data_IF_630234771663
#
_entry.id   IF_630234771663
#
_cell.length_a   1.000
_cell.length_b   1.000
_cell.length_c   1.000
_cell.angle_alpha   90.00
_cell.angle_beta   90.00
_cell.angle_gamma   90.00
#
_symmetry.space_group_name_H-M   'P 1'
#
loop_
_entity.id
_entity.type
_entity.pdbx_description
1 polymer ?
#
# COMPACT_ATOMS: atom_id res chain seq x y z
N UNK A 1 -24.67 15.05 13.36
CA UNK A 1 -24.78 14.34 12.19
C UNK A 1 -23.81 12.72 12.49
N UNK A 2 -24.46 11.65 12.31
CA UNK A 2 -23.53 10.19 12.74
C UNK A 2 -23.41 10.20 11.09
N UNK A 3 -21.92 10.46 10.99
CA UNK A 3 -21.53 9.44 9.87
C UNK A 3 -20.79 7.94 10.12
N UNK A 4 -21.54 7.31 9.24
CA UNK A 4 -21.49 5.71 9.23
C UNK A 4 -20.79 5.62 8.31
N UNK A 5 -19.71 4.53 8.04
CA UNK A 5 -18.37 4.87 8.02
C UNK A 5 -18.72 3.83 6.05
N UNK A 6 -17.72 4.22 5.20
CA UNK A 6 -17.61 3.64 4.21
C UNK A 6 -16.53 2.26 4.30
N UNK A 7 -17.51 0.81 3.69
CA UNK A 7 -17.25 -0.37 3.55
C UNK A 7 -16.20 -0.47 2.91
N UNK A 8 -15.28 -1.30 3.08
CA UNK A 8 -13.83 -2.07 1.72
C UNK A 8 -14.88 -3.48 2.04
N UNK A 9 -15.29 -3.22 0.08
CA UNK A 9 -15.70 -4.68 -0.62
C UNK A 9 -14.32 -5.23 -0.97
N UNK A 10 -14.32 -6.58 -1.06
CA UNK A 10 -13.50 -7.41 -2.18
C UNK A 10 -14.43 -7.98 -2.68
N UNK A 11 -14.55 -7.48 -4.27
CA UNK A 11 -15.49 -8.04 -4.93
C UNK A 11 -15.44 -9.88 -5.12
N UNK A 12 -16.16 -11.22 -4.63
CA UNK A 12 -16.83 -12.03 -4.96
C UNK A 12 -18.10 -12.23 -5.58
N UNK A 13 -17.62 -11.78 -6.98
CA UNK A 13 -18.69 -12.38 -7.81
C UNK A 13 -19.96 -12.98 -7.40
N UNK A 14 -21.43 -12.34 -7.25
CA UNK A 14 -22.57 -13.20 -7.41
C UNK A 14 -22.57 -14.29 -7.83
N UNK A 15 -23.28 -15.12 -6.67
CA UNK A 15 -23.36 -16.50 -6.34
C UNK A 15 -23.95 -17.38 -7.86
N UNK A 16 -22.96 -18.18 -8.03
CA UNK A 16 -23.13 -19.45 -8.51
C UNK A 16 -22.69 -20.64 -7.27
N UNK A 17 -23.56 -21.51 -6.86
CA UNK A 17 -23.26 -22.65 -6.43
C UNK A 17 -22.56 -23.54 -7.83
N UNK A 18 -21.79 -24.12 -7.20
CA UNK A 18 -20.93 -24.78 -8.03
C UNK A 18 -20.93 -26.47 -7.24
N UNK A 19 -21.68 -27.64 -7.93
CA UNK A 19 -21.61 -28.75 -7.62
C UNK A 19 -19.91 -29.19 -8.08
N UNK A 20 -19.32 -29.91 -6.49
CA UNK A 20 -18.39 -30.32 -6.73
C UNK A 20 -17.29 -30.05 -5.39
N UNK A 21 -17.96 -29.39 -4.18
CA UNK A 21 -17.80 -29.60 -2.64
C UNK A 21 -17.76 -30.59 -2.63
N UNK A 22 -16.70 -30.94 -1.47
CA UNK A 22 -16.60 -32.38 -0.95
C UNK A 22 -17.96 -31.97 0.13
N UNK A 23 -18.92 -32.90 0.59
CA UNK A 23 -19.89 -32.94 1.55
C UNK A 23 -19.55 -32.49 2.66
N UNK A 24 -19.40 -31.16 3.51
CA UNK A 24 -19.11 -31.17 4.99
C UNK A 24 -18.55 -29.54 5.07
N UNK A 25 -18.28 -29.13 4.17
CA UNK A 25 -17.72 -27.57 4.66
C UNK A 25 -18.94 -26.14 4.16
N UNK A 26 -19.80 -26.52 4.90
CA UNK A 26 -21.45 -25.55 4.81
C UNK A 26 -21.14 -23.87 5.27
N UNK A 27 -20.05 -23.80 5.70
CA UNK A 27 -20.04 -22.41 6.55
C UNK A 27 -18.86 -22.22 6.63
N UNK A 28 -17.95 -21.87 5.56
CA UNK A 28 -16.89 -21.00 5.42
C UNK A 28 -16.70 -19.38 5.68
N UNK A 29 -17.02 -18.98 6.34
CA UNK A 29 -17.11 -17.26 7.06
C UNK A 29 -15.56 -17.82 7.11
N UNK A 30 -14.62 -17.61 6.06
CA UNK A 30 -13.13 -17.75 6.04
C UNK A 30 -12.67 -16.34 6.16
N UNK A 31 -12.55 -15.40 6.77
CA UNK A 31 -11.16 -14.46 7.66
C UNK A 31 -10.24 -15.76 7.66
N UNK A 32 -9.19 -15.71 7.52
CA UNK A 32 -8.20 -16.38 7.95
C UNK A 32 -7.74 -17.22 7.15
N UNK A 33 -6.22 -16.52 6.01
CA UNK A 33 -5.13 -17.20 5.74
C UNK A 33 -4.72 -18.82 5.57
N UNK A 34 -5.58 -19.37 5.70
CA UNK A 34 -5.59 -21.11 5.34
C UNK A 34 -5.84 -21.16 3.74
N UNK A 35 -6.14 -20.06 3.17
CA UNK A 35 -6.65 -20.59 1.39
C UNK A 35 -6.59 -19.82 0.51
N UNK A 36 -5.32 -18.93 0.61
CA UNK A 36 -4.50 -18.69 0.03
C UNK A 36 -4.44 -19.26 -1.71
N UNK A 37 -3.77 -20.46 -1.39
CA UNK A 37 -3.12 -21.60 -2.46
C UNK A 37 -4.11 -21.99 -3.33
N UNK A 38 -5.68 -22.41 -3.03
CA UNK A 38 -6.67 -22.56 -3.79
C UNK A 38 -7.14 -21.39 -4.72
N UNK A 39 -6.78 -20.25 -4.14
CA UNK A 39 -7.63 -18.92 -4.39
C UNK A 39 -6.92 -18.47 -5.61
N UNK A 40 -5.12 -18.72 -5.44
CA UNK A 40 -4.44 -18.57 -6.61
C UNK A 40 -4.60 -19.38 -7.97
N UNK A 41 -4.90 -20.49 -7.80
CA UNK A 41 -4.98 -21.94 -8.69
C UNK A 41 -6.05 -21.34 -9.71
N UNK A 42 -7.28 -20.41 -9.69
CA UNK A 42 -7.52 -19.50 -10.75
C UNK A 42 -7.08 -18.70 -11.45
N UNK A 43 -6.49 -18.67 -12.86
CA UNK A 43 -6.20 -18.17 -13.99
C UNK A 43 -7.03 -16.31 -14.26
N UNK A 44 -7.90 -16.69 -13.83
CA UNK A 44 -8.47 -15.03 -13.68
C UNK A 44 -8.75 -14.06 -12.09
N UNK A 45 -7.88 -14.89 -11.36
CA UNK A 45 -7.99 -14.27 -10.14
C UNK A 45 -6.76 -13.07 -10.31
N UNK A 46 -5.65 -14.17 -10.80
CA UNK A 46 -4.23 -14.29 -11.19
C UNK A 46 -4.15 -12.56 -11.81
N UNK A 47 -4.60 -12.57 -12.77
CA UNK A 47 -4.92 -10.80 -13.39
C UNK A 47 -5.18 -9.88 -12.82
N UNK A 48 -6.41 -9.95 -11.95
CA UNK A 48 -6.56 -9.07 -10.71
C UNK A 48 -5.94 -8.89 -9.67
N UNK A 49 -5.37 -9.30 -9.08
CA UNK A 49 -4.42 -9.74 -8.23
C UNK A 49 -2.92 -9.33 -7.94
N UNK A 50 -2.75 -9.08 -9.16
CA UNK A 50 -1.13 -8.19 -8.99
C UNK A 50 -0.66 -8.33 -10.49
N UNK A 51 -1.39 -8.42 -11.47
CA UNK A 51 -1.57 -7.95 -13.18
C UNK A 51 -2.28 -6.81 -13.48
N UNK A 52 -3.27 -5.89 -11.79
CA UNK A 52 -3.34 -4.90 -12.50
C UNK A 52 -3.06 -3.68 -12.81
N UNK A 53 -3.81 -3.14 -13.74
CA UNK A 53 -3.15 -1.70 -14.64
C UNK A 53 -2.58 -0.83 -13.28
N UNK A 54 -2.86 -0.61 -12.45
CA UNK A 54 -2.44 0.82 -11.73
C UNK A 54 -1.04 0.34 -11.21
N UNK A 55 -0.72 -1.17 -10.92
CA UNK A 55 1.02 -1.48 -10.38
C UNK A 55 1.97 -1.35 -11.87
N UNK A 56 2.81 -0.89 -11.42
CA UNK A 56 4.18 -0.35 -12.21
C UNK A 56 4.93 -2.47 -11.75
N UNK A 57 5.36 -2.68 -13.47
CA UNK A 57 5.96 -3.45 -13.40
C UNK A 57 6.83 -4.10 -12.61
N UNK A 58 7.48 -3.75 -11.67
CA UNK A 58 8.08 -3.63 -10.73
C UNK A 58 7.30 -4.32 -9.30
N UNK A 59 6.57 -3.24 -9.11
CA UNK A 59 5.26 -3.72 -7.97
C UNK A 59 4.70 -4.80 -8.56
N UNK A 60 4.45 -5.15 -9.60
CA UNK A 60 3.60 -6.34 -10.09
C UNK A 60 4.36 -8.01 -9.61
N UNK A 61 6.14 -7.46 -10.24
CA UNK A 61 6.78 -8.92 -10.27
C UNK A 61 7.31 -8.87 -8.48
N UNK A 62 7.38 -7.92 -7.75
CA UNK A 62 7.15 -7.93 -6.34
C UNK A 62 6.02 -8.47 -5.63
N UNK A 63 4.61 -8.09 -6.04
CA UNK A 63 3.27 -8.70 -5.31
C UNK A 63 3.48 -10.26 -5.83
N UNK A 64 4.24 -10.74 -6.94
CA UNK A 64 4.28 -12.00 -7.15
C UNK A 64 4.71 -12.72 -6.41
N UNK A 65 6.44 -12.38 -6.41
CA UNK A 65 7.39 -12.98 -5.28
C UNK A 65 6.43 -13.00 -3.26
N UNK A 66 5.70 -12.04 -3.08
CA UNK A 66 5.04 -11.87 -2.26
C UNK A 66 4.47 -12.70 -1.47
N UNK A 67 3.34 -13.02 -2.70
CA UNK A 67 2.05 -14.45 -3.11
C UNK A 67 3.20 -15.98 -3.40
N UNK A 68 4.09 -15.97 -3.73
CA UNK A 68 4.59 -17.07 -3.94
C UNK A 68 5.95 -17.55 -3.09
N UNK A 69 5.93 -16.86 -2.03
CA UNK A 69 7.50 -17.15 -1.27
C UNK A 69 8.27 -17.06 -1.68
N UNK A 70 8.97 -16.59 -2.99
CA UNK A 70 9.80 -16.54 -3.56
C UNK A 70 10.59 -15.49 -3.38
N UNK A 71 11.09 -14.95 -1.71
CA UNK A 71 11.69 -13.59 -1.33
C UNK A 71 12.53 -14.50 -0.11
N UNK A 72 13.93 -13.91 -0.10
CA UNK A 72 14.75 -14.50 0.79
C UNK A 72 14.61 -14.23 2.37
N UNK A 73 13.75 -14.27 2.72
CA UNK A 73 13.81 -14.29 3.98
C UNK A 73 13.58 -15.41 5.08
N UNK A 74 14.14 -14.88 6.36
CA UNK A 74 13.48 -16.04 7.35
C UNK A 74 14.04 -17.06 7.75
N UNK A 75 13.26 -18.91 7.27
CA UNK A 75 14.16 -20.20 7.16
C UNK A 75 15.03 -20.49 5.64
N UNK A 76 14.61 -19.17 4.92
CA UNK A 76 15.48 -19.32 3.56
C UNK A 76 17.19 -19.85 3.91
N UNK A 77 17.43 -18.45 5.29
CA UNK A 77 19.02 -17.98 5.48
C UNK A 77 18.95 -18.87 6.97
N UNK A 78 18.35 -19.81 7.72
CA UNK A 78 19.09 -21.31 8.45
C UNK A 78 19.68 -21.81 8.10
N UNK A 79 19.72 -22.50 6.92
CA UNK A 79 20.86 -23.19 6.68
C UNK A 79 21.98 -22.90 5.71
N UNK A 80 22.49 -21.29 6.08
CA UNK A 80 23.19 -20.83 4.98
C UNK A 80 24.50 -20.14 6.32
N UNK A 81 25.71 -21.07 6.51
CA UNK A 81 26.40 -20.83 7.67
C UNK A 81 26.48 -19.22 7.93
N UNK A 82 27.17 -18.52 7.12
CA UNK A 82 27.53 -17.39 7.30
C UNK A 82 26.47 -16.03 7.14
N UNK A 83 25.53 -16.60 7.01
CA UNK A 83 23.89 -15.64 6.84
C UNK A 83 23.23 -15.94 7.88
N UNK A 84 22.93 -17.13 8.51
CA UNK A 84 21.46 -17.76 9.66
C UNK A 84 20.95 -16.94 10.54
N UNK A 85 21.91 -15.43 10.73
CA UNK A 85 21.46 -14.71 11.51
C UNK A 85 20.41 -13.49 10.98
N UNK A 86 20.01 -13.70 9.54
CA UNK A 86 18.96 -13.17 8.97
C UNK A 86 17.86 -14.17 8.59
N UNK A 87 17.76 -14.90 9.43
CA UNK A 87 16.57 -16.03 9.42
C UNK A 87 15.56 -14.55 10.79
N UNK A 88 16.41 -14.45 11.85
CA UNK A 88 15.68 -13.67 12.44
C UNK A 88 15.60 -11.50 12.32
N UNK A 89 14.78 -10.95 12.93
CA UNK A 89 14.80 -9.84 12.83
C UNK A 89 15.78 -9.32 14.00
N UNK A 90 17.09 -8.90 12.96
CA UNK A 90 18.24 -8.31 14.60
C UNK A 90 17.47 -7.20 14.98
N UNK A 91 16.21 -6.35 15.15
CA UNK A 91 15.76 -5.38 15.76
C UNK A 91 15.21 -5.65 17.18
N UNK A 92 14.16 -6.80 16.81
CA UNK A 92 13.21 -7.07 18.04
C UNK A 92 13.04 -8.86 17.73
N UNK A 93 13.92 -9.45 17.13
CA UNK A 93 14.07 -10.79 17.63
C UNK A 93 13.09 -11.41 17.38
N UNK A 94 12.02 -11.29 16.30
CA UNK A 94 11.37 -11.95 15.84
C UNK A 94 11.37 -12.90 14.49
N UNK A 95 10.81 -13.88 14.13
CA UNK A 95 11.21 -14.86 13.03
C UNK A 95 10.79 -13.61 11.99
N UNK A 96 11.60 -13.72 10.76
CA UNK A 96 11.52 -12.08 9.70
C UNK A 96 10.64 -13.12 8.73
N UNK A 97 9.57 -13.45 8.65
CA UNK A 97 8.51 -13.68 7.71
C UNK A 97 7.99 -12.11 7.07
N UNK A 98 7.14 -12.23 5.86
CA UNK A 98 6.57 -10.83 5.28
C UNK A 98 5.82 -10.52 5.99
N UNK A 99 4.47 -10.83 6.97
CA UNK A 99 3.93 -10.10 7.56
C UNK A 99 4.41 -9.30 9.06
N UNK A 100 5.52 -10.04 9.63
CA UNK A 100 6.20 -9.39 10.39
C UNK A 100 6.94 -7.88 9.89
N UNK A 101 7.61 -8.08 8.52
CA UNK A 101 8.30 -7.13 7.91
C UNK A 101 7.29 -6.18 7.14
N UNK A 102 5.89 -6.02 7.42
CA UNK A 102 5.07 -5.22 6.75
C UNK A 102 4.29 -4.74 7.67
N UNK A 103 3.84 -5.43 8.60
CA UNK A 103 2.91 -5.04 9.65
C UNK A 103 3.45 -5.07 11.16
N UNK A 104 4.94 -6.19 11.56
CA UNK A 104 5.01 -5.86 12.62
C UNK A 104 5.82 -5.47 13.16
N UNK A 105 7.15 -5.58 12.42
CA UNK A 105 8.30 -5.21 12.64
C UNK A 105 8.50 -3.62 13.31
N UNK A 106 9.44 -3.48 14.47
CA UNK A 106 9.38 -2.48 15.31
C UNK A 106 10.64 -1.62 14.26
N UNK A 107 11.45 -2.09 13.34
CA UNK A 107 12.50 -1.46 12.64
C UNK A 107 12.07 -0.08 12.08
N UNK A 108 12.76 1.21 12.22
CA UNK A 108 12.67 2.76 11.51
C UNK A 108 12.25 2.39 10.00
N UNK A 109 10.93 2.80 9.81
CA UNK A 109 10.67 2.95 8.44
C UNK A 109 9.16 2.51 8.41
N UNK A 110 8.99 0.92 8.74
CA UNK A 110 8.29 0.25 8.63
C UNK A 110 6.92 0.93 8.83
N UNK A 111 6.22 1.33 10.27
CA UNK A 111 5.42 2.55 10.90
C UNK A 111 5.00 3.60 10.49
N UNK A 112 6.12 4.18 9.84
CA UNK A 112 6.96 5.46 9.22
C UNK A 112 6.19 5.95 7.76
N UNK A 113 6.01 4.86 7.06
CA UNK A 113 5.69 4.81 5.63
C UNK A 113 3.97 4.33 5.32
N UNK A 114 3.59 3.34 6.46
CA UNK A 114 2.23 3.82 6.91
C UNK A 114 1.43 4.35 7.13
N UNK A 115 2.33 5.42 8.30
CA UNK A 115 1.34 6.96 8.49
C UNK A 115 1.40 7.37 7.36
N UNK A 116 2.65 7.40 6.53
CA UNK A 116 2.71 9.14 5.61
C UNK A 116 1.31 8.14 4.56
N UNK A 117 1.34 6.88 4.33
CA UNK A 117 -0.34 6.67 3.62
C UNK A 117 -1.02 6.68 3.86
N UNK A 118 -1.58 6.64 5.35
CA UNK A 118 -2.62 6.91 5.88
C UNK A 118 -2.72 8.79 5.91
N UNK A 119 -1.50 9.42 6.44
CA UNK A 119 -2.08 10.70 6.03
C UNK A 119 -2.22 11.05 4.51
N UNK A 120 -2.22 10.74 3.61
CA UNK A 120 -2.14 11.04 2.77
C UNK A 120 -3.07 10.55 1.58
N UNK A 121 -3.96 9.43 2.40
CA UNK A 121 -5.38 9.38 2.25
C UNK A 121 -6.50 9.62 3.22
N UNK A 122 -6.21 10.03 4.28
CA UNK A 122 -6.99 11.04 5.35
C UNK A 122 -7.64 12.31 4.49
N UNK A 123 -6.31 12.92 4.21
CA UNK A 123 -6.73 14.12 2.94
C UNK A 123 -7.68 13.96 2.33
N UNK A 124 -7.90 13.23 2.06
CA UNK A 124 -9.25 13.24 1.27
C UNK A 124 -10.53 12.24 1.60
N UNK A 125 -10.45 11.04 2.23
CA UNK A 125 -11.30 10.01 2.47
C UNK A 125 -11.17 9.95 4.11
N UNK A 126 -12.14 9.77 4.96
CA UNK A 126 -12.74 9.72 6.36
C UNK A 126 -11.96 8.45 7.13
N UNK A 127 -11.75 7.60 6.82
CA UNK A 127 -11.46 6.31 7.11
C UNK A 127 -10.24 5.44 6.61
N UNK A 128 -8.90 5.57 7.35
CA UNK A 128 -7.89 4.42 7.22
C UNK A 128 -8.28 3.08 6.88
N UNK A 129 -8.72 2.23 6.03
CA UNK A 129 -9.03 0.80 6.49
C UNK A 129 -7.83 -0.08 7.10
N UNK A 130 -8.17 -0.79 8.15
CA UNK A 130 -7.47 -1.83 8.01
C UNK A 130 -6.69 -2.87 7.99
N UNK A 131 -5.55 -2.72 8.17
CA UNK A 131 -4.19 -3.46 7.00
C UNK A 131 -3.81 -5.09 7.88
N UNK A 132 -4.23 -5.89 6.85
CA UNK A 132 -3.93 -7.08 7.18
C UNK A 132 -2.98 -7.51 5.78
N UNK A 133 -2.00 -8.81 6.22
CA UNK A 133 -0.87 -9.15 4.93
C UNK A 133 -1.86 -9.63 3.56
N UNK A 134 -3.29 -10.61 4.01
CA UNK A 134 -4.10 -10.56 2.87
C UNK A 134 -4.95 -9.16 1.74
N UNK A 135 -4.98 -7.98 3.13
CA UNK A 135 -5.48 -6.86 2.39
C UNK A 135 -4.71 -6.41 1.82
N UNK A 136 -2.99 -6.64 2.03
CA UNK A 136 -2.60 -5.68 1.08
C UNK A 136 -1.72 -6.51 0.03
N UNK A 137 -1.57 -7.90 0.14
CA UNK A 137 -1.37 -8.56 -0.76
C UNK A 137 -2.74 -8.59 -2.12
N UNK A 138 -3.91 -8.53 -1.49
CA UNK A 138 -5.08 -8.34 -2.39
C UNK A 138 -5.48 -7.38 -2.61
N UNK A 139 -4.79 -6.14 -2.77
CA UNK A 139 -4.88 -4.68 -2.88
C UNK A 139 -5.46 -4.42 -3.92
N UNK A 140 -5.19 -5.15 -5.19
CA UNK A 140 -5.56 -5.18 -6.79
C UNK A 140 -6.82 -5.78 -6.71
N UNK A 141 -7.63 -6.15 -5.98
CA UNK A 141 -8.68 -6.25 -6.01
C UNK A 141 -9.41 -5.46 -5.31
N UNK A 142 -8.98 -4.24 -4.70
CA UNK A 142 -9.69 -3.90 -3.40
C UNK A 142 -10.95 -2.56 -4.86
N UNK A 143 -11.83 -2.52 -4.50
CA UNK A 143 -13.41 -1.43 -5.01
C UNK A 143 -13.69 -0.82 -3.75
N UNK A 144 -13.27 0.58 -3.79
CA UNK A 144 -14.24 1.60 -2.65
C UNK A 144 -15.28 1.83 -3.32
N UNK A 145 -16.11 1.52 -2.69
CA UNK A 145 -17.84 1.88 -3.25
C UNK A 145 -17.96 3.41 -1.99
N UNK A 146 -19.00 4.18 -2.29
CA UNK A 146 -19.66 5.18 -1.91
C UNK A 146 -20.64 4.48 -0.92
N UNK A 147 -21.35 5.45 0.44
CA UNK A 147 -22.62 4.96 1.10
C UNK A 147 -23.53 4.13 0.55
N UNK A 148 -23.86 4.38 -1.31
CA UNK A 148 -25.00 3.77 -1.67
C UNK A 148 -24.38 2.61 -2.66
N UNK A 149 -23.37 2.43 -2.31
CA UNK A 149 -22.45 1.18 -2.93
C UNK A 149 -22.13 1.45 -4.45
N UNK A 150 -21.77 2.58 -4.87
CA UNK A 150 -21.38 3.31 -6.36
C UNK A 150 -20.04 2.88 -6.16
N UNK A 151 -19.22 2.11 -7.29
CA UNK A 151 -17.65 2.23 -7.35
C UNK A 151 -17.35 3.81 -7.26
N UNK A 152 -16.09 3.67 -6.62
CA UNK A 152 -15.41 5.41 -6.38
C UNK A 152 -14.23 4.81 -7.25
N UNK A 153 -13.75 5.07 -8.68
CA UNK A 153 -12.73 4.61 -9.06
C UNK A 153 -11.82 4.65 -8.74
N UNK A 154 -11.46 6.77 -8.71
CA UNK A 154 -10.56 7.33 -8.45
C UNK A 154 -9.67 6.99 -7.15
N UNK A 155 -11.06 6.42 -6.04
CA UNK A 155 -10.37 5.97 -4.23
C UNK A 155 -10.10 4.65 -4.64
N UNK A 156 -10.57 4.06 -5.42
CA UNK A 156 -10.44 2.37 -5.15
C UNK A 156 -8.36 2.92 -5.87
N UNK A 157 -8.78 3.56 -6.80
CA UNK A 157 -7.18 3.27 -7.78
C UNK A 157 -6.13 4.18 -6.54
N UNK A 158 -6.56 5.16 -6.10
CA UNK A 158 -5.62 5.16 -4.75
C UNK A 158 -5.10 4.77 -4.17
N UNK A 159 -6.11 4.13 -3.34
CA UNK A 159 -5.75 2.82 -2.34
C UNK A 159 -5.07 2.07 -2.99
N UNK A 160 -5.21 1.37 -4.24
CA UNK A 160 -4.29 0.57 -5.13
C UNK A 160 -2.89 0.53 -5.22
N UNK A 161 -2.63 2.09 -5.05
CA UNK A 161 -1.54 3.02 -5.22
C UNK A 161 -0.61 2.79 -4.22
N UNK A 162 -1.48 3.80 -3.19
CA UNK A 162 -1.17 4.02 -1.82
C UNK A 162 -0.50 2.45 -1.15
N UNK A 163 -1.47 1.35 -0.94
CA UNK A 163 -1.21 0.42 -0.18
C UNK A 163 0.09 -0.24 -0.87
N UNK A 164 0.55 -0.36 -2.33
CA UNK A 164 1.29 -1.47 -3.20
C UNK A 164 2.80 -0.46 -3.31
N UNK A 165 2.88 0.73 -3.22
CA UNK A 165 4.03 1.75 -3.03
C UNK A 165 4.41 1.65 -1.79
N UNK A 166 3.84 1.71 -0.84
CA UNK A 166 4.05 1.76 0.59
C UNK A 166 4.51 0.19 1.07
N UNK A 167 4.23 -0.66 0.77
CA UNK A 167 4.52 -1.94 0.61
C UNK A 167 5.88 -2.72 0.28
N UNK A 168 5.56 -1.76 -0.93
CA UNK A 168 7.19 -2.01 -1.83
C UNK A 168 8.33 -1.30 -0.94
N UNK A 169 8.16 0.04 -0.73
CA UNK A 169 8.59 0.73 -0.03
C UNK A 169 9.80 0.18 1.33
N UNK A 170 8.84 -0.35 2.10
CA UNK A 170 8.54 -0.94 3.25
C UNK A 170 10.25 -2.09 3.64
N UNK A 171 9.49 -3.06 2.12
CA UNK A 171 10.69 -3.87 1.42
C UNK A 171 11.98 -3.52 1.20
N UNK A 172 11.63 -2.13 0.43
CA UNK A 172 13.00 -2.05 0.15
C UNK A 172 14.31 -1.17 1.35
N UNK A 173 13.61 -0.82 2.48
CA UNK A 173 13.93 -0.33 3.45
C UNK A 173 14.57 -1.12 4.26
N UNK A 174 13.92 -2.63 4.45
CA UNK A 174 14.16 -3.96 5.05
C UNK A 174 15.96 -4.26 4.36
N UNK A 175 15.47 -4.74 2.81
CA UNK A 175 16.66 -5.36 2.11
C UNK A 175 17.80 -3.44 2.39
N UNK A 176 17.61 -2.88 1.86
CA UNK A 176 18.90 -1.79 2.27
C UNK A 176 19.42 -1.88 4.37
N UNK A 177 18.57 -2.19 4.96
CA UNK A 177 19.02 -2.49 6.36
C UNK A 177 19.75 -3.62 5.96
N UNK A 178 19.32 -4.57 5.92
CA UNK A 178 19.88 -6.47 5.80
C UNK A 178 21.17 -6.42 4.92
N UNK A 179 20.84 -5.89 3.81
CA UNK A 179 21.44 -6.22 2.65
C UNK A 179 22.91 -5.13 2.34
N UNK A 180 22.07 -4.21 2.77
CA UNK A 180 23.29 -3.20 2.14
C UNK A 180 24.14 -2.42 2.86
N UNK A 181 23.45 -1.98 3.98
CA UNK A 181 24.09 -0.87 4.67
C UNK A 181 24.39 -1.57 6.24
N UNK A 182 24.56 -2.83 6.52
CA UNK A 182 25.20 -3.99 7.45
C UNK A 182 24.67 -3.52 8.70
N UNK A 183 23.28 -3.05 8.43
CA UNK A 183 21.96 -3.18 9.79
C UNK A 183 21.05 -1.92 9.93
N UNK A 184 22.32 -0.52 9.63
CA UNK A 184 22.20 0.47 9.73
C UNK A 184 20.74 1.22 9.51
N UNK A 185 19.90 1.82 10.38
CA UNK A 185 18.59 1.93 10.09
C UNK A 185 18.56 3.50 8.92
N UNK A 186 17.51 4.05 7.81
CA UNK A 186 17.67 4.50 7.77
C UNK A 186 17.11 6.32 8.15
N UNK A 187 17.54 7.00 7.83
CA UNK A 187 17.00 8.15 8.17
C UNK A 187 15.79 8.64 8.26
N UNK A 188 15.00 9.15 9.20
CA UNK A 188 13.17 9.01 8.97
C UNK A 188 13.25 10.06 8.12
N UNK A 189 13.91 11.31 8.01
CA UNK A 189 13.91 12.29 6.60
C UNK A 189 13.86 11.36 5.07
N UNK A 190 14.86 10.47 5.10
CA UNK A 190 15.47 9.94 4.02
C UNK A 190 14.34 8.60 3.75
N UNK A 191 13.54 8.17 4.86
CA UNK A 191 12.19 7.21 4.45
C UNK A 191 11.31 7.69 4.00
N UNK A 192 10.64 9.16 4.32
CA UNK A 192 10.17 9.92 3.75
C UNK A 192 10.21 10.95 2.64
N UNK A 193 11.42 10.72 1.77
CA UNK A 193 11.56 11.13 0.92
C UNK A 193 11.29 10.36 -0.18
N UNK A 194 12.30 8.75 0.52
CA UNK A 194 12.13 7.81 -0.58
C UNK A 194 10.76 7.10 -0.94
N UNK A 195 9.95 7.40 0.24
CA UNK A 195 8.28 6.71 -0.06
C UNK A 195 7.58 8.21 -0.61
N UNK A 196 8.23 9.39 -0.51
CA UNK A 196 7.47 10.74 -1.51
C UNK A 196 8.00 10.84 -2.92
N UNK A 197 9.19 10.39 -2.84
CA UNK A 197 9.51 10.37 -4.24
C UNK A 197 8.76 8.92 -5.00
N UNK A 198 8.48 7.68 -4.84
CA UNK A 198 8.06 6.61 -5.41
C UNK A 198 6.52 7.28 -5.63
N UNK A 199 6.04 7.76 -4.66
CA UNK A 199 4.61 8.32 -5.20
C UNK A 199 4.23 9.23 -6.07
N UNK A 200 5.19 9.85 -5.97
CA UNK A 200 5.51 11.40 -6.77
C UNK A 200 5.96 10.57 -7.90
N UNK A 201 7.09 10.06 -8.54
CA UNK A 201 7.21 8.96 -9.71
C UNK A 201 5.83 8.37 -10.38
N UNK A 202 4.89 8.36 -9.46
CA UNK A 202 3.50 7.43 -9.92
C UNK A 202 2.84 8.38 -10.32
N UNK A 203 2.65 9.22 -9.57
CA UNK A 203 2.26 10.52 -10.08
C UNK A 203 2.07 11.21 -11.22
N UNK A 204 3.63 11.47 -11.31
CA UNK A 204 4.33 12.29 -12.88
C UNK A 204 4.02 10.68 -14.56
N UNK A 205 3.44 9.32 -14.06
CA UNK A 205 3.86 8.75 -14.45
C UNK A 205 1.83 8.63 -15.44
N UNK A 206 1.48 9.08 -14.69
CA UNK A 206 -0.17 8.63 -14.57
C UNK A 206 -0.45 10.14 -15.64
N UNK A 207 -0.24 11.05 -15.36
CA UNK A 207 0.18 12.59 -15.87
C UNK A 207 0.57 12.08 -17.17
N UNK A 208 2.04 11.51 -17.79
CA UNK A 208 1.92 11.56 -18.71
C UNK A 208 1.13 10.01 -19.50
N UNK A 209 1.08 9.29 -18.95
CA UNK A 209 -0.12 7.93 -19.43
C UNK A 209 -1.78 8.55 -19.60
N UNK A 210 -1.99 9.87 -19.29
CA UNK A 210 -3.03 10.67 -20.03
C UNK A 210 -3.06 11.21 -21.66
N UNK A 211 -1.82 11.33 -22.25
CA UNK A 211 -1.57 11.31 -23.39
C UNK A 211 -1.91 10.38 -24.19
N UNK A 212 -3.05 10.39 -24.83
CA UNK A 212 -4.29 9.17 -25.56
C UNK A 212 -3.45 9.59 -27.10
N UNK A 213 -2.77 10.76 -27.85
CA UNK A 213 -1.73 10.26 -29.20
C UNK A 213 -0.54 9.74 -29.08
N UNK A 214 -0.02 9.41 -27.81
CA UNK A 214 0.90 8.74 -27.28
C UNK A 214 1.15 7.13 -27.22
N UNK A 215 -0.23 6.91 -25.92
CA UNK A 215 -0.24 5.75 -26.06
C UNK A 215 -1.48 4.99 -26.30
N UNK A 216 -2.48 5.47 -27.13
CA UNK A 216 -3.35 5.04 -27.72
C UNK A 216 -4.66 4.26 -26.86
N UNK A 217 -4.84 3.25 -26.79
CA UNK A 217 -5.97 2.37 -26.26
C UNK A 217 -5.17 2.22 -24.70
N UNK A 218 -4.06 1.83 -24.35
CA UNK A 218 -3.56 1.75 -22.91
C UNK A 218 -3.61 3.36 -22.17
N UNK A 219 -3.63 4.52 -22.76
CA UNK A 219 -3.69 5.80 -22.05
C UNK A 219 -4.97 5.77 -20.73
N UNK A 220 -4.72 6.65 -20.06
CA UNK A 220 -5.59 7.08 -18.65
C UNK A 220 -6.49 7.57 -19.00
N UNK A 221 -7.83 7.63 -18.79
CA UNK A 221 -8.64 9.04 -18.79
C UNK A 221 -8.06 9.81 -18.06
N UNK A 222 -7.98 11.35 -18.22
CA UNK A 222 -7.27 12.49 -17.64
C UNK A 222 -8.55 12.43 -16.46
N UNK A 223 -9.84 11.95 -16.55
CA UNK A 223 -10.75 12.86 -15.43
C UNK A 223 -10.39 10.99 -14.25
N UNK A 224 -9.92 10.53 -14.60
CA UNK A 224 -9.50 9.11 -13.42
C UNK A 224 -8.66 9.65 -13.07
N UNK A 225 -7.37 10.40 -13.61
CA UNK A 225 -6.29 10.73 -12.83
C UNK A 225 -6.29 11.94 -11.62
N UNK A 226 -7.40 13.04 -12.39
CA UNK A 226 -7.85 14.00 -11.72
C UNK A 226 -8.53 13.56 -10.35
N UNK A 227 -9.74 12.76 -10.77
CA UNK A 227 -9.80 11.54 -9.07
C UNK A 227 -9.42 11.18 -8.48
N UNK A 228 -8.46 10.51 -8.93
CA UNK A 228 -7.18 9.78 -8.43
C UNK A 228 -6.45 10.92 -6.81
N UNK A 229 -5.90 12.20 -7.93
CA UNK A 229 -4.74 12.76 -7.29
C UNK A 229 -5.67 14.00 -6.39
N UNK A 230 -7.05 14.27 -6.86
CA UNK A 230 -7.43 15.48 -6.17
C UNK A 230 -7.11 15.53 -4.53
N UNK A 231 -6.87 16.44 -4.30
CA UNK A 231 -7.19 16.69 -3.02
C UNK A 231 -5.84 16.21 -2.03
N UNK A 232 -4.95 15.74 -2.62
CA UNK A 232 -3.84 15.48 -2.36
C UNK A 232 -2.32 16.00 -2.98
N UNK A 233 -2.13 17.13 -3.73
CA UNK A 233 -1.33 17.53 -3.84
C UNK A 233 -0.81 19.16 -2.86
N UNK A 234 0.57 18.60 -2.93
CA UNK A 234 1.17 20.37 -2.57
C UNK A 234 0.57 21.71 -3.23
N UNK A 235 -0.01 22.31 -2.33
CA UNK A 235 -0.34 23.55 -2.58
C UNK A 235 -1.49 23.77 -3.69
N UNK A 236 -2.41 22.84 -3.64
CA UNK A 236 -3.38 22.49 -5.05
C UNK A 236 -4.05 23.40 -5.05
N UNK A 237 -4.57 24.56 -4.46
CA UNK A 237 -5.74 25.65 -4.29
C UNK A 237 -4.86 26.81 -4.85
N UNK A 238 -3.35 26.94 -5.81
CA UNK A 238 -2.56 27.25 -6.44
C UNK A 238 -2.41 26.74 -8.00
N UNK A 239 -3.12 25.73 -8.20
CA UNK A 239 -3.44 25.02 -9.51
C UNK A 239 -4.31 24.81 -10.17
N UNK A 240 -4.20 25.04 -11.62
CA UNK A 240 -5.01 25.48 -12.28
C UNK A 240 -6.24 23.83 -12.12
N UNK A 241 -7.35 23.92 -12.09
CA UNK A 241 -8.47 23.19 -12.09
C UNK A 241 -8.41 21.72 -12.99
N UNK A 242 -7.50 21.72 -13.99
CA UNK A 242 -6.88 20.81 -14.79
C UNK A 242 -5.12 20.98 -15.23
N UNK A 243 -4.15 20.14 -13.79
CA UNK A 243 -3.38 20.58 -13.52
C UNK A 243 -2.14 19.15 -14.30
N UNK A 244 -2.97 18.38 -15.02
CA UNK A 244 -2.16 17.35 -15.43
C UNK A 244 -1.42 17.67 -17.13
N UNK A 245 -1.88 19.18 -17.17
CA UNK A 245 -0.91 19.68 -18.39
C UNK A 245 -0.19 21.17 -17.65
N UNK A 246 1.08 20.94 -17.91
CA UNK A 246 2.12 22.19 -17.92
C UNK A 246 2.82 21.21 -16.51
N UNK A 247 3.37 22.25 -15.46
CA UNK A 247 4.50 21.98 -15.14
C UNK A 247 4.43 20.91 -14.01
N UNK A 248 5.35 20.49 -13.50
CA UNK A 248 5.49 19.28 -12.34
C UNK A 248 4.38 19.83 -11.13
N UNK A 249 3.81 19.01 -11.13
CA UNK A 249 3.25 18.68 -9.82
C UNK A 249 3.78 17.78 -8.58
N UNK A 250 3.15 18.14 -7.36
CA UNK A 250 3.80 17.16 -6.45
C UNK A 250 2.67 16.43 -5.45
N UNK A 251 2.63 15.43 -4.64
CA UNK A 251 2.11 15.21 -3.78
C UNK A 251 2.32 15.91 -2.43
N UNK A 252 1.45 16.34 -1.61
CA UNK A 252 2.00 17.14 -0.60
C UNK A 252 1.45 16.13 0.83
N UNK A 253 2.95 15.63 1.26
CA UNK A 253 2.18 15.33 3.02
C UNK A 253 2.97 16.47 3.80
N UNK A 254 2.02 16.97 4.69
CA UNK A 254 2.86 17.90 6.01
C UNK A 254 3.53 16.62 6.74
N UNK A 255 4.92 17.24 6.95
CA UNK A 255 5.62 17.02 8.25
C UNK A 255 5.13 16.59 8.90
N UNK A 256 5.26 15.36 10.02
CA UNK A 256 4.50 15.17 11.21
C UNK A 256 5.17 15.91 12.23
N UNK A 257 4.33 17.63 12.45
CA UNK A 257 4.97 18.29 13.78
C UNK A 257 4.96 17.07 14.67
N UNK A 258 6.04 17.19 15.66
CA UNK A 258 6.07 16.64 17.07
C UNK A 258 5.02 16.96 17.72
N UNK A 259 3.85 16.61 18.18
CA UNK A 259 2.53 17.86 19.35
C UNK A 259 3.18 18.23 20.43
N UNK A 260 2.84 19.37 20.06
CA UNK A 260 3.16 21.22 21.33
C UNK A 260 3.40 20.51 22.49
N UNK A 261 4.71 20.58 22.57
CA UNK A 261 4.73 20.70 24.01
C UNK A 261 3.99 21.09 24.94
N UNK A 262 2.99 20.72 25.81
CA UNK A 262 2.58 21.34 26.80
C UNK A 262 3.01 22.72 27.66
N UNK A 263 1.85 23.69 27.89
CA UNK A 263 2.77 24.97 28.53
C UNK A 263 3.33 24.62 29.94
N UNK A 264 4.51 25.23 29.50
CA UNK A 264 5.56 24.88 30.60
C UNK A 264 4.93 25.68 32.14
N UNK A 265 4.19 25.26 33.12
CA UNK A 265 3.63 25.74 34.14
C UNK A 265 4.43 26.73 34.83
N UNK A 266 3.99 28.31 34.46
CA UNK A 266 4.75 29.10 35.80
C UNK A 266 4.45 28.88 37.19
N UNK A 267 5.70 28.59 37.55
CA UNK A 267 5.40 28.66 39.17
C UNK A 267 4.89 29.81 40.19
N UNK A 268 3.65 29.07 40.83
CA UNK A 268 2.42 30.25 41.37
C UNK A 268 4.16 30.54 42.67
N UNK A 269 4.54 31.53 42.66
CA UNK A 269 5.06 32.45 43.56
C UNK A 269 4.14 32.16 45.44
N UNK A 270 4.84 31.86 46.09
CA UNK A 270 4.53 32.02 47.71
C UNK A 270 5.80 31.88 48.09
#
# INVERSE_FOLDING_TARGET
MKINSPGLVYGAGSGQRYQGCPEGLDDCKCIGIYNFSCFLARKEFRRRLYRHKDFTRQTRNFLWKSMHDAHRIGRFWSHIPEFGDREICQFCGEMEDLEHIVLRCRRPGQQQVWELAKNLWLKKHGVWPELSLGAILGSGLASITDEKGRNLPGASRLYRILISESFFAIWKIRNDCVIGNGGVPLPASEIQNNWLFAVNQRLDLDRVMTNRKKYGAVSIQPLLVLQTWANTLKNETELPQNWLIGPRVLVGIEPNQPSATPPRRQGRNR
#
